data_IF_380452021421
#
_entry.id   IF_380452021421
#
_cell.length_a   1.000
_cell.length_b   1.000
_cell.length_c   1.000
_cell.angle_alpha   90.00
_cell.angle_beta   90.00
_cell.angle_gamma   90.00
#
_symmetry.space_group_name_H-M   'P 1'
#
loop_
_entity.id
_entity.type
_entity.pdbx_description
1 polymer ?
#
# COMPACT_ATOMS: atom_id res chain seq x y z
N UNK A 1 1.05 -3.34 1.70
CA UNK A 1 -0.01 -4.43 1.42
C UNK A 1 0.90 -5.48 2.20
N UNK A 2 2.08 -5.80 1.73
CA UNK A 2 2.76 -6.87 3.06
C UNK A 2 2.87 -7.41 4.43
N UNK A 3 2.40 -6.10 5.07
CA UNK A 3 2.10 -6.50 6.51
C UNK A 3 0.73 -7.86 6.90
N UNK A 4 -0.13 -7.40 5.82
CA UNK A 4 -1.58 -7.47 6.14
C UNK A 4 -1.91 -9.11 5.54
N UNK A 5 -0.72 -9.34 4.08
CA UNK A 5 -1.35 -10.66 3.61
C UNK A 5 -0.41 -11.92 3.43
N UNK A 6 0.39 -11.90 4.45
CA UNK A 6 1.31 -13.13 4.48
C UNK A 6 2.15 -13.17 3.92
N UNK A 7 2.78 -14.31 3.56
CA UNK A 7 4.08 -14.25 2.86
C UNK A 7 4.26 -14.58 1.10
N UNK A 8 4.63 -13.92 0.59
CA UNK A 8 5.16 -13.90 -0.84
C UNK A 8 5.66 -15.03 -1.44
N UNK A 9 4.56 -15.19 -2.47
CA UNK A 9 5.06 -16.67 -3.43
C UNK A 9 5.92 -15.73 -4.49
N UNK A 10 5.28 -15.26 -5.38
CA UNK A 10 5.67 -14.19 -6.88
C UNK A 10 5.26 -12.75 -6.62
N UNK A 11 6.07 -12.24 -7.62
CA UNK A 11 5.75 -10.71 -7.92
C UNK A 11 6.18 -10.57 -9.45
N UNK A 12 5.55 -9.86 -10.01
CA UNK A 12 5.63 -9.05 -11.41
C UNK A 12 5.41 -7.60 -11.49
N UNK A 13 5.58 -6.85 -12.18
CA UNK A 13 5.39 -5.71 -12.86
C UNK A 13 6.17 -5.43 -13.71
N UNK A 14 5.35 -4.25 -14.82
CA UNK A 14 5.78 -3.07 -16.09
C UNK A 14 6.07 -2.24 -15.54
N UNK A 15 7.01 -1.04 -15.90
CA UNK A 15 7.21 0.26 -16.06
C UNK A 15 7.13 0.61 -16.72
N UNK A 16 7.15 2.33 -17.30
CA UNK A 16 7.51 2.80 -18.28
C UNK A 16 7.40 4.57 -18.26
N UNK A 17 8.79 4.63 -18.99
CA UNK A 17 9.32 6.24 -19.23
C UNK A 17 8.59 6.71 -20.24
N UNK A 18 7.54 7.78 -20.06
CA UNK A 18 7.21 8.03 -21.25
C UNK A 18 7.39 9.57 -21.66
N UNK A 19 8.32 10.09 -21.00
CA UNK A 19 8.07 11.49 -20.98
C UNK A 19 9.91 11.74 -21.30
N UNK A 20 10.80 10.43 -21.59
CA UNK A 20 11.81 10.52 -21.87
C UNK A 20 12.98 11.03 -21.02
N UNK A 21 12.46 11.04 -19.44
CA UNK A 21 13.16 11.90 -18.49
C UNK A 21 14.08 10.84 -17.66
N UNK A 22 13.81 9.89 -17.86
CA UNK A 22 15.08 8.57 -17.09
C UNK A 22 14.42 7.78 -16.30
N UNK A 23 12.97 8.60 -15.81
CA UNK A 23 12.34 7.62 -14.41
C UNK A 23 10.94 7.39 -15.25
N UNK A 24 10.77 6.23 -14.68
CA UNK A 24 9.47 5.63 -15.30
C UNK A 24 8.32 6.63 -14.59
N UNK A 25 7.49 6.79 -15.48
CA UNK A 25 6.12 7.83 -15.04
C UNK A 25 5.13 6.75 -14.98
N UNK A 26 5.00 5.57 -14.99
CA UNK A 26 4.22 4.39 -14.92
C UNK A 26 4.39 3.20 -14.72
N UNK A 27 3.79 2.34 -13.26
CA UNK A 27 4.62 1.58 -13.04
C UNK A 27 3.40 0.35 -12.46
N UNK A 28 2.77 -0.59 -12.71
CA UNK A 28 1.90 -1.56 -12.69
C UNK A 28 2.47 -2.80 -11.74
N UNK A 29 2.21 -3.11 -10.87
CA UNK A 29 2.58 -3.85 -9.67
C UNK A 29 1.44 -5.27 -9.38
N UNK A 30 2.38 -6.22 -9.48
CA UNK A 30 0.97 -7.79 -9.37
C UNK A 30 1.80 -8.90 -8.29
N UNK A 31 1.53 -9.29 -7.08
CA UNK A 31 2.14 -9.45 -5.94
C UNK A 31 1.04 -10.51 -5.61
N UNK A 32 0.96 -11.93 -5.91
CA UNK A 32 0.89 -13.20 -5.37
C UNK A 32 1.20 -13.79 -3.86
N UNK A 33 0.31 -14.06 -3.12
CA UNK A 33 0.45 -14.24 -1.48
C UNK A 33 0.35 -15.81 -2.10
N UNK A 34 1.08 -16.62 -0.50
CA UNK A 34 0.98 -18.12 -0.47
C UNK A 34 -0.13 -19.05 -0.58
N UNK A 35 -1.28 -17.67 0.34
CA UNK A 35 -2.52 -17.88 0.51
C UNK A 35 -3.91 -17.67 -0.45
N UNK A 36 -2.91 -17.60 -1.97
CA UNK A 36 -4.36 -17.53 -2.71
C UNK A 36 -4.56 -15.62 -2.96
N UNK A 37 -4.42 -14.59 -2.26
CA UNK A 37 -4.82 -13.43 -2.38
C UNK A 37 -3.63 -12.76 -3.12
N UNK A 38 -4.13 -12.07 -3.98
CA UNK A 38 -3.89 -11.01 -5.36
C UNK A 38 -3.61 -9.84 -4.86
N UNK A 39 -2.57 -9.41 -5.09
CA UNK A 39 -2.34 -8.06 -5.06
C UNK A 39 -1.81 -7.12 -6.48
N UNK A 40 -2.58 -5.91 -7.24
CA UNK A 40 -2.52 -5.09 -7.53
C UNK A 40 -2.28 -3.53 -7.96
N UNK A 41 -0.93 -3.15 -7.80
CA UNK A 41 -0.75 -1.63 -7.44
C UNK A 41 -0.46 -1.26 -9.49
N UNK A 42 -0.92 0.15 -8.97
CA UNK A 42 -1.07 1.03 -10.11
C UNK A 42 0.09 2.51 -9.58
N UNK A 43 0.99 3.20 -9.90
CA UNK A 43 1.65 4.16 -9.83
C UNK A 43 1.52 4.73 -11.24
N UNK A 44 0.10 5.86 -11.14
CA UNK A 44 0.45 6.53 -12.82
C UNK A 44 0.29 8.33 -12.46
N UNK A 45 1.67 8.54 -12.84
CA UNK A 45 2.31 10.21 -12.81
C UNK A 45 1.68 10.99 -13.74
N UNK A 46 0.93 10.26 -14.90
CA UNK A 46 0.82 11.55 -16.29
C UNK A 46 -1.00 11.34 -16.25
N UNK A 47 -1.50 11.12 -14.90
CA UNK A 47 -3.32 10.82 -15.14
C UNK A 47 -3.53 12.24 -15.45
N UNK A 48 -4.66 12.12 -16.33
CA UNK A 48 -5.02 13.74 -16.20
C UNK A 48 -5.92 14.03 -14.84
N UNK A 49 -5.96 15.42 -14.65
CA UNK A 49 -6.67 15.85 -13.47
C UNK A 49 -7.56 15.28 -13.20
N UNK A 50 -8.08 14.57 -13.83
CA UNK A 50 -10.05 14.37 -13.87
C UNK A 50 -9.89 12.76 -13.58
N UNK A 51 -8.19 11.86 -13.49
CA UNK A 51 -8.42 10.58 -12.95
C UNK A 51 -6.99 10.61 -12.06
N UNK A 52 -7.08 11.91 -11.31
CA UNK A 52 -6.23 11.83 -10.14
C UNK A 52 -7.10 10.53 -9.09
N UNK A 53 -6.06 10.16 -8.73
CA UNK A 53 -6.65 9.30 -7.95
C UNK A 53 -6.05 8.14 -6.57
N UNK A 54 -6.25 8.59 -5.29
CA UNK A 54 -5.88 7.74 -4.35
C UNK A 54 -7.06 6.33 -3.34
N UNK A 55 -7.09 5.67 -4.06
CA UNK A 55 -7.78 4.12 -4.09
C UNK A 55 -6.88 3.01 -3.67
N UNK A 56 -7.41 2.51 -1.93
CA UNK A 56 -7.19 1.29 -1.96
C UNK A 56 -8.10 0.36 -1.85
N UNK A 57 -8.81 -0.62 -2.79
CA UNK A 57 -10.15 -1.60 -2.93
C UNK A 57 -9.81 -2.92 -2.04
N UNK A 58 -10.11 -3.39 -1.07
CA UNK A 58 -10.61 -4.98 -1.14
C UNK A 58 -11.03 -5.30 -1.53
N UNK A 59 -11.29 -6.44 -2.02
CA UNK A 59 -12.20 -7.73 -2.60
C UNK A 59 -12.45 -8.97 -1.66
N UNK A 60 -13.70 -8.57 -1.11
CA UNK A 60 -13.85 -9.93 -0.71
C UNK A 60 -15.24 -10.68 -0.54
N UNK A 61 -15.50 -11.61 -0.31
CA UNK A 61 -16.34 -12.59 -1.05
C UNK A 61 -18.03 -12.35 -0.65
N UNK A 62 -17.80 -11.23 1.12
CA UNK A 62 -19.46 -10.74 1.38
C UNK A 62 -19.18 -9.18 0.39
N UNK A 63 -18.70 -8.54 -0.40
CA UNK A 63 -18.36 -7.19 -0.58
C UNK A 63 -16.78 -6.47 -0.85
N UNK A 64 -16.91 -5.12 -0.91
CA UNK A 64 -16.06 -4.47 -0.77
C UNK A 64 -16.00 -3.49 -0.12
N UNK A 65 -14.29 -3.24 0.50
CA UNK A 65 -13.99 -2.16 1.33
C UNK A 65 -13.35 -1.25 0.44
N UNK A 66 -13.08 -0.39 1.01
CA UNK A 66 -12.71 0.66 -0.51
C UNK A 66 -12.47 1.87 0.58
N UNK A 67 -11.16 2.63 0.10
CA UNK A 67 -10.36 3.74 1.45
C UNK A 67 -9.45 4.58 0.47
N UNK A 68 -9.13 5.99 0.92
CA UNK A 68 -7.83 6.50 0.24
C UNK A 68 -7.16 6.78 1.22
N UNK A 69 -5.77 6.47 1.27
CA UNK A 69 -4.55 6.64 1.94
C UNK A 69 -4.57 8.00 2.63
N UNK A 70 -4.92 9.23 2.26
CA UNK A 70 -5.24 10.66 2.07
C UNK A 70 -6.42 10.63 2.93
N UNK A 71 -7.24 10.21 2.83
CA UNK A 71 -8.79 10.25 2.83
C UNK A 71 -9.39 10.38 4.77
N UNK A 72 -10.46 10.15 4.98
CA UNK A 72 -11.22 10.33 6.40
C UNK A 72 -12.16 9.45 6.17
N UNK A 73 -12.50 8.52 4.92
CA UNK A 73 -13.76 7.97 4.91
C UNK A 73 -13.06 6.13 4.67
N UNK A 74 -13.64 5.03 5.10
CA UNK A 74 -13.72 4.02 4.56
C UNK A 74 -15.05 3.25 4.09
N UNK A 75 -15.47 2.84 2.78
CA UNK A 75 -16.80 3.00 2.38
C UNK A 75 -17.01 1.55 2.33
N UNK A 76 -17.85 0.52 3.05
CA UNK A 76 -17.97 -1.00 3.18
C UNK A 76 -19.53 -0.51 1.66
N UNK A 77 -19.13 -1.55 1.20
CA UNK A 77 -20.50 -2.14 -0.49
C UNK A 77 -20.38 -3.37 -0.03
N UNK A 78 -21.70 -4.50 0.05
CA UNK A 78 -21.95 -5.50 0.38
C UNK A 78 -23.28 -5.68 0.07
N UNK A 79 -23.73 -6.38 -0.61
CA UNK A 79 -25.40 -6.87 -1.29
C UNK A 79 -26.34 -6.14 -0.66
N UNK A 80 -26.25 -6.49 0.79
CA UNK A 80 -27.61 -5.63 1.57
C UNK A 80 -27.33 -4.65 2.39
N UNK A 81 -26.21 -3.95 2.25
CA UNK A 81 -25.79 -2.42 2.44
C UNK A 81 -24.72 -1.61 1.78
N UNK A 82 -24.73 -0.21 1.99
CA UNK A 82 -23.38 0.24 1.74
C UNK A 82 -23.66 1.24 3.24
N UNK A 83 -21.94 1.45 3.45
CA UNK A 83 -22.33 2.52 5.26
C UNK A 83 -20.42 2.54 4.95
N UNK A 84 -20.38 3.94 5.98
CA UNK A 84 -19.65 5.20 5.39
C UNK A 84 -18.97 5.11 6.97
N UNK A 85 -18.08 4.56 7.46
CA UNK A 85 -17.27 5.31 8.48
C UNK A 85 -16.04 6.06 8.29
N UNK A 86 -16.58 7.32 9.02
CA UNK A 86 -16.35 8.66 8.88
C UNK A 86 -14.71 8.83 10.47
N UNK A 87 -13.70 8.96 10.34
CA UNK A 87 -12.76 9.39 11.13
C UNK A 87 -11.56 10.14 11.04
N UNK A 88 -11.23 10.61 11.89
CA UNK A 88 -10.31 12.38 11.71
C UNK A 88 -9.06 12.04 12.12
N UNK A 89 -8.51 12.13 11.22
CA UNK A 89 -6.58 11.71 11.17
C UNK A 89 -6.28 12.56 11.83
N UNK A 90 -4.83 11.96 12.42
CA UNK A 90 -4.44 11.87 13.52
C UNK A 90 -3.46 13.48 13.48
N UNK A 91 -3.50 14.72 13.74
CA UNK A 91 -2.09 15.69 13.79
C UNK A 91 -0.76 15.44 13.30
N UNK A 92 -0.54 14.34 13.86
CA UNK A 92 0.87 14.17 13.47
C UNK A 92 1.40 12.22 13.45
N UNK A 93 1.09 11.98 11.81
CA UNK A 93 0.88 10.52 11.82
C UNK A 93 2.15 9.55 12.04
N UNK A 94 3.49 10.62 11.91
CA UNK A 94 4.72 10.05 12.26
C UNK A 94 4.85 10.12 13.24
N UNK A 95 4.47 10.34 14.42
CA UNK A 95 4.78 10.22 16.01
C UNK A 95 5.06 9.01 16.30
N UNK A 96 3.79 7.70 16.41
CA UNK A 96 4.23 6.49 16.88
C UNK A 96 5.31 6.44 16.80
N UNK A 97 5.86 6.49 15.38
CA UNK A 97 7.21 5.65 14.35
C UNK A 97 8.41 6.32 15.43
N UNK A 98 8.08 7.86 15.74
CA UNK A 98 9.22 8.28 16.24
C UNK A 98 9.20 8.02 17.41
N UNK A 99 8.24 8.14 18.45
CA UNK A 99 8.15 7.42 19.40
C UNK A 99 8.60 5.71 19.88
N UNK A 100 8.42 4.74 18.94
CA UNK A 100 8.66 3.59 19.04
C UNK A 100 9.95 3.32 18.59
N UNK A 101 10.69 4.04 17.76
CA UNK A 101 12.33 4.42 17.54
C UNK A 101 12.99 4.57 18.84
N UNK A 102 12.84 5.99 19.61
CA UNK A 102 13.10 6.49 20.53
C UNK A 102 13.28 5.80 21.16
N UNK A 103 12.26 4.63 21.77
CA UNK A 103 12.40 3.19 22.78
C UNK A 103 12.52 2.52 22.22
N UNK A 104 12.91 2.12 21.58
CA UNK A 104 14.08 1.06 20.67
C UNK A 104 15.38 1.22 21.50
N UNK A 105 15.73 2.74 21.02
CA UNK A 105 17.43 3.13 21.13
C UNK A 105 17.50 3.00 22.22
N UNK A 106 16.48 2.86 23.59
CA UNK A 106 16.75 3.16 24.72
C UNK A 106 16.40 1.91 25.72
N UNK A 107 16.32 0.90 24.46
CA UNK A 107 16.40 -0.18 24.93
C UNK A 107 14.75 -1.27 25.87
N UNK A 108 14.11 0.03 25.71
CA UNK A 108 12.19 0.16 26.21
C UNK A 108 11.49 -0.58 25.58
N UNK A 109 12.01 -1.25 24.08
CA UNK A 109 10.91 -1.39 23.06
C UNK A 109 11.98 -2.27 21.97
N UNK A 110 11.26 -3.06 21.06
CA UNK A 110 11.63 -3.60 19.70
C UNK A 110 11.68 -2.74 18.61
N UNK A 111 12.58 -3.11 17.98
CA UNK A 111 12.75 -2.23 16.76
C UNK A 111 11.19 -2.26 15.94
N UNK A 112 10.88 -1.19 15.51
CA UNK A 112 9.88 -0.68 14.52
C UNK A 112 9.51 -1.22 13.31
N UNK A 113 10.77 -1.39 12.69
CA UNK A 113 10.91 -1.86 11.44
C UNK A 113 12.30 -2.63 11.39
N UNK A 114 11.96 -3.88 11.14
CA UNK A 114 12.98 -4.83 11.00
C UNK A 114 13.53 -4.67 9.59
N UNK A 115 14.97 -5.10 9.69
CA UNK A 115 15.73 -4.78 8.23
C UNK A 115 15.26 -5.90 7.15
N UNK A 116 14.60 -7.41 7.75
CA UNK A 116 14.23 -8.59 6.94
C UNK A 116 13.24 -7.83 6.31
N UNK A 117 11.95 -6.77 7.07
CA UNK A 117 10.77 -6.48 5.95
C UNK A 117 11.36 -5.22 5.43
N UNK A 118 12.52 -4.35 5.48
CA UNK A 118 12.75 -3.65 4.56
C UNK A 118 13.03 -4.44 3.28
N UNK A 119 14.67 -5.57 3.14
CA UNK A 119 14.94 -5.86 2.12
C UNK A 119 13.54 -6.72 1.52
N UNK A 120 12.68 -7.20 2.35
CA UNK A 120 11.43 -7.67 1.29
C UNK A 120 11.15 -6.91 0.50
N UNK A 121 10.31 -5.80 1.46
CA UNK A 121 9.79 -4.98 0.09
C UNK A 121 10.70 -4.01 -0.69
N UNK A 122 11.84 -4.23 -0.72
CA UNK A 122 12.93 -3.66 -1.76
C UNK A 122 12.92 -4.59 -2.77
N UNK A 123 13.10 -6.05 -2.63
CA UNK A 123 12.85 -6.91 -3.93
C UNK A 123 11.38 -7.15 -4.46
N UNK A 124 10.46 -6.37 -3.86
CA UNK A 124 9.17 -6.18 -4.61
C UNK A 124 9.28 -4.89 -5.24
N UNK A 125 9.98 -3.69 -5.04
CA UNK A 125 9.94 -2.46 -5.89
C UNK A 125 10.88 -2.69 -6.94
N UNK A 126 12.01 -3.55 -7.07
CA UNK A 126 13.02 -3.76 -7.84
C UNK A 126 12.55 -5.00 -8.98
N UNK A 127 11.05 -5.96 -8.98
CA UNK A 127 10.31 -6.66 -9.08
C UNK A 127 9.47 -6.30 -10.01
N UNK A 128 9.16 -5.12 -9.74
CA UNK A 128 8.33 -3.73 -10.38
C UNK A 128 8.34 -3.52 -11.82
N UNK A 129 10.08 -2.95 -11.56
CA UNK A 129 10.53 -2.54 -12.56
C UNK A 129 11.82 -3.07 -13.53
N UNK A 130 11.78 -4.38 -13.00
CA UNK A 130 12.72 -5.19 -13.72
C UNK A 130 12.74 -5.12 -14.94
#
# INVERSE_FOLDING_TARGET
MYCYFVEIKRTQGFSTSLLNNKVDTIVNGIIEFKNGIQFRGIWNFNASEKEIKDECKIYGEKGTITFSFYGEKVFLSTDKQEEVFSFKNPIHAQQPMIEHTVRYFLGQDVNPCSIKNGVCVMKILDSFTA
#
